data_IF_683286280563
#
_entry.id   IF_683286280563
#
_cell.length_a   1.000
_cell.length_b   1.000
_cell.length_c   1.000
_cell.angle_alpha   90.00
_cell.angle_beta   90.00
_cell.angle_gamma   90.00
#
_symmetry.space_group_name_H-M   'P 1'
#
loop_
_entity.id
_entity.type
_entity.pdbx_description
1 polymer ?
#
# COMPACT_ATOMS: atom_id res chain seq x y z
N UNK A 1 -14.55 -0.05 -28.22
CA UNK A 1 -13.19 0.20 -26.94
C UNK A 1 -12.18 -0.97 -27.16
N UNK A 2 -11.07 -0.60 -27.08
CA UNK A 2 -9.92 -1.50 -27.44
C UNK A 2 -9.51 -2.45 -25.93
N UNK A 3 -9.46 -3.83 -26.18
CA UNK A 3 -8.97 -4.99 -25.56
C UNK A 3 -7.77 -4.61 -24.70
N UNK A 4 -7.63 -5.38 -23.72
CA UNK A 4 -6.18 -4.99 -23.52
C UNK A 4 -4.72 -5.62 -23.76
N UNK A 5 -5.21 -6.77 -25.09
CA UNK A 5 -4.15 -7.13 -25.86
C UNK A 5 -3.95 -6.07 -26.76
N UNK A 6 -4.61 -5.10 -27.15
CA UNK A 6 -4.28 -4.27 -28.09
C UNK A 6 -3.74 -3.34 -27.82
N UNK A 7 -3.20 -2.79 -26.88
CA UNK A 7 -2.01 -2.11 -26.59
C UNK A 7 -0.57 -2.44 -26.88
N UNK A 8 -0.10 -1.68 -27.29
CA UNK A 8 1.00 -1.63 -27.53
C UNK A 8 2.38 -1.96 -26.14
N UNK A 9 2.05 -0.98 -25.68
CA UNK A 9 3.03 -1.03 -24.21
C UNK A 9 1.97 -1.16 -23.08
N UNK A 10 2.52 -1.35 -21.51
CA UNK A 10 1.63 -1.58 -20.73
C UNK A 10 1.70 -0.34 -20.09
N UNK A 11 2.42 0.74 -20.33
CA UNK A 11 1.74 2.52 -20.18
C UNK A 11 0.88 2.69 -20.75
N UNK A 12 0.76 2.43 -21.77
CA UNK A 12 -0.42 2.91 -22.46
C UNK A 12 -1.80 1.97 -21.82
N UNK A 13 -1.48 1.02 -21.93
CA UNK A 13 -2.69 0.06 -21.08
C UNK A 13 -3.07 1.05 -19.79
N UNK A 14 -1.85 1.09 -18.98
CA UNK A 14 -2.25 1.98 -17.80
C UNK A 14 -3.19 2.88 -17.84
N UNK A 15 -2.43 4.06 -18.49
CA UNK A 15 -3.09 5.37 -18.57
C UNK A 15 -4.75 5.18 -18.98
N UNK A 16 -4.88 4.62 -20.24
CA UNK A 16 -6.55 3.93 -20.32
C UNK A 16 -6.99 3.68 -19.40
N UNK A 17 -6.60 2.36 -18.59
CA UNK A 17 -7.47 2.02 -16.98
C UNK A 17 -7.56 3.25 -15.79
N UNK A 18 -6.32 3.83 -15.96
CA UNK A 18 -6.42 5.18 -15.61
C UNK A 18 -7.73 6.52 -15.57
N UNK A 19 -7.86 6.66 -17.11
CA UNK A 19 -8.55 7.54 -17.46
C UNK A 19 -10.25 6.43 -17.53
N UNK A 20 -10.18 5.01 -17.66
CA UNK A 20 -11.70 4.95 -17.67
C UNK A 20 -12.20 4.66 -16.15
N UNK A 21 -11.05 4.74 -15.48
CA UNK A 21 -11.53 4.61 -13.68
C UNK A 21 -12.06 6.19 -13.44
N UNK A 22 -11.30 7.19 -13.40
CA UNK A 22 -11.55 8.49 -13.32
C UNK A 22 -13.00 8.77 -14.48
N UNK A 23 -13.59 8.44 -15.19
CA UNK A 23 -14.54 8.74 -15.85
C UNK A 23 -15.60 8.02 -15.31
N UNK A 24 -15.34 6.79 -15.56
CA UNK A 24 -16.60 5.63 -14.53
C UNK A 24 -16.84 6.44 -13.48
N UNK A 25 -16.03 6.69 -12.62
CA UNK A 25 -16.51 6.76 -11.12
C UNK A 25 -17.06 5.54 -10.24
N UNK A 26 -17.88 5.95 -9.15
CA UNK A 26 -18.36 4.91 -8.04
C UNK A 26 -19.26 4.37 -8.92
N UNK A 27 -18.96 2.80 -8.97
CA UNK A 27 -20.61 2.13 -9.04
C UNK A 27 -20.49 0.88 -8.16
N UNK A 28 -21.82 0.69 -7.99
CA UNK A 28 -22.17 -0.73 -7.38
C UNK A 28 -22.55 -2.04 -8.25
N UNK A 29 -22.91 -1.67 -9.34
CA UNK A 29 -22.75 -2.74 -10.69
C UNK A 29 -22.17 -1.71 -12.09
N UNK A 30 -21.00 -2.46 -12.17
CA UNK A 30 -20.08 -2.13 -13.42
C UNK A 30 -21.31 -2.53 -14.62
N UNK A 31 -21.65 -3.67 -14.57
CA UNK A 31 -21.87 -4.44 -15.64
C UNK A 31 -23.67 -3.94 -16.26
N UNK A 32 -24.53 -3.19 -14.85
CA UNK A 32 -25.66 -2.72 -15.34
C UNK A 32 -25.49 -0.89 -15.46
N UNK A 33 -24.46 -0.46 -15.39
CA UNK A 33 -24.44 0.98 -15.02
C UNK A 33 -23.48 1.59 -16.30
N UNK A 34 -22.38 0.44 -16.49
CA UNK A 34 -21.27 0.74 -17.84
C UNK A 34 -20.72 -0.80 -18.53
N UNK A 35 -21.42 -1.30 -19.73
CA UNK A 35 -21.89 -2.46 -19.81
C UNK A 35 -20.40 -3.05 -20.84
N UNK A 36 -19.91 -1.80 -21.42
CA UNK A 36 -18.62 -2.37 -21.92
C UNK A 36 -17.39 -1.84 -21.10
N UNK A 37 -17.29 -1.01 -20.11
CA UNK A 37 -16.21 -0.96 -19.20
C UNK A 37 -17.08 -2.53 -18.42
N UNK A 38 -17.23 -2.73 -18.24
CA UNK A 38 -17.49 -4.03 -17.56
C UNK A 38 -16.42 -4.80 -18.64
N UNK A 39 -17.02 -5.52 -19.47
CA UNK A 39 -16.20 -6.47 -20.56
C UNK A 39 -14.86 -6.14 -20.41
N UNK A 40 -14.80 -4.86 -20.65
CA UNK A 40 -13.18 -4.71 -20.69
C UNK A 40 -12.34 -4.63 -19.61
N UNK A 41 -12.75 -4.73 -17.97
CA UNK A 41 -12.15 -4.90 -17.33
C UNK A 41 -12.41 -6.65 -16.87
N UNK A 42 -13.53 -7.22 -17.27
CA UNK A 42 -13.54 -8.96 -16.94
C UNK A 42 -12.09 -9.38 -18.15
N UNK A 43 -12.04 -8.62 -19.46
CA UNK A 43 -10.76 -9.50 -19.98
C UNK A 43 -9.37 -9.14 -19.33
N UNK A 44 -9.27 -7.71 -19.04
CA UNK A 44 -8.27 -7.16 -18.18
C UNK A 44 -8.02 -7.84 -16.82
N UNK A 45 -9.13 -8.44 -15.97
CA UNK A 45 -8.87 -9.15 -15.37
C UNK A 45 -8.59 -10.85 -15.15
N UNK A 46 -8.63 -11.07 -16.47
CA UNK A 46 -8.32 -12.66 -16.71
C UNK A 46 -6.61 -12.57 -16.99
N UNK A 47 -6.04 -11.38 -17.06
CA UNK A 47 -4.44 -11.57 -16.99
C UNK A 47 -4.01 -11.10 -15.60
N UNK A 48 -4.66 -11.40 -14.78
CA UNK A 48 -4.30 -11.51 -13.63
C UNK A 48 -3.38 -12.41 -12.95
N UNK A 49 -2.25 -12.44 -12.44
CA UNK A 49 -1.26 -13.96 -12.16
C UNK A 49 -1.98 -14.68 -11.41
N UNK A 50 -2.92 -14.31 -10.33
CA UNK A 50 -3.46 -15.51 -9.61
C UNK A 50 -5.00 -15.54 -10.46
N UNK A 51 -5.17 -15.67 -11.38
CA UNK A 51 -6.73 -15.88 -11.72
C UNK A 51 -7.74 -16.87 -11.38
N UNK A 52 -7.03 -17.88 -11.16
CA UNK A 52 -7.12 -19.44 -11.04
C UNK A 52 -7.67 -19.28 -9.30
N UNK A 53 -6.95 -18.85 -8.26
CA UNK A 53 -6.80 -19.01 -7.22
C UNK A 53 -7.69 -17.69 -7.13
N UNK A 54 -8.03 -16.49 -7.73
CA UNK A 54 -9.02 -15.85 -7.40
C UNK A 54 -10.44 -16.25 -8.44
N UNK A 55 -10.72 -17.11 -8.55
CA UNK A 55 -11.62 -17.53 -9.54
C UNK A 55 -12.38 -16.45 -10.42
N UNK A 56 -11.38 -15.96 -11.19
CA UNK A 56 -11.84 -14.73 -12.40
C UNK A 56 -12.69 -15.48 -13.28
N UNK A 57 -12.73 -16.87 -13.43
CA UNK A 57 -13.83 -17.16 -14.37
C UNK A 57 -14.96 -16.75 -13.99
N UNK A 58 -15.43 -17.23 -12.60
CA UNK A 58 -16.94 -16.61 -12.13
C UNK A 58 -17.18 -15.61 -11.78
N UNK A 59 -16.49 -14.64 -12.29
CA UNK A 59 -16.85 -13.19 -12.30
C UNK A 59 -18.05 -12.74 -12.91
N UNK A 60 -19.41 -12.40 -12.19
CA UNK A 60 -20.88 -11.79 -12.72
C UNK A 60 -20.56 -10.44 -12.82
N UNK A 61 -19.86 -9.44 -12.05
CA UNK A 61 -20.36 -8.52 -11.38
C UNK A 61 -18.48 -8.19 -11.27
N UNK A 62 -19.02 -6.56 -11.41
CA UNK A 62 -17.60 -5.62 -10.67
C UNK A 62 -18.39 -4.33 -10.20
N UNK A 63 -17.78 -4.02 -8.70
CA UNK A 63 -18.30 -2.75 -8.66
C UNK A 63 -16.89 -2.25 -8.32
N UNK A 64 -16.86 -0.73 -7.95
CA UNK A 64 -15.77 0.44 -8.39
C UNK A 64 -16.46 0.71 -7.00
N UNK A 65 -15.71 1.43 -5.80
CA UNK A 65 -15.67 1.79 -4.48
C UNK A 65 -14.17 2.36 -4.43
N UNK A 66 -14.77 3.10 -3.06
CA UNK A 66 -13.45 4.29 -2.85
C UNK A 66 -12.75 3.49 -1.47
N UNK A 67 -11.73 3.17 -1.27
CA UNK A 67 -10.79 2.43 -0.19
C UNK A 67 -11.31 3.02 1.07
N UNK A 68 -11.72 2.43 2.14
CA UNK A 68 -12.14 2.71 3.43
C UNK A 68 -11.18 4.08 3.73
N UNK A 69 -9.92 3.92 4.21
CA UNK A 69 -8.64 4.65 4.41
C UNK A 69 -8.83 6.60 3.65
N UNK A 70 -9.68 6.01 2.33
CA UNK A 70 -9.86 7.44 1.23
C UNK A 70 -11.27 7.93 1.62
N UNK A 71 -12.30 7.20 2.67
CA UNK A 71 -13.47 7.89 2.67
C UNK A 71 -13.94 9.69 3.00
N UNK A 72 -12.16 10.00 3.69
CA UNK A 72 -12.35 11.14 4.40
C UNK A 72 -11.67 12.29 3.30
N UNK A 73 -11.27 11.83 2.30
CA UNK A 73 -10.21 12.84 0.79
C UNK A 73 -11.35 13.76 0.93
N UNK A 74 -11.00 14.96 0.40
CA UNK A 74 -11.86 16.21 0.11
C UNK A 74 -11.61 15.76 -2.10
N UNK A 75 -10.60 15.46 -2.19
CA UNK A 75 -10.17 15.54 -3.60
C UNK A 75 -9.77 13.83 -3.61
N UNK A 76 -10.51 12.99 -4.35
CA UNK A 76 -9.79 11.14 -4.74
C UNK A 76 -8.87 11.43 -5.71
N UNK A 77 -7.77 10.39 -5.95
CA UNK A 77 -7.17 10.44 -7.09
C UNK A 77 -7.31 9.17 -7.59
N UNK A 78 -6.84 8.55 -8.87
CA UNK A 78 -7.45 6.98 -9.17
C UNK A 78 -6.86 5.84 -8.53
N UNK A 79 -5.65 6.33 -7.37
CA UNK A 79 -5.02 5.12 -6.64
C UNK A 79 -6.19 5.16 -4.88
N UNK A 80 -7.57 6.01 -5.21
CA UNK A 80 -8.49 5.95 -3.87
C UNK A 80 -9.34 4.61 -4.46
N UNK A 81 -9.67 4.57 -5.64
CA UNK A 81 -10.73 3.69 -6.21
C UNK A 81 -9.99 1.97 -5.84
N UNK A 82 -11.19 0.96 -5.52
CA UNK A 82 -10.74 -0.25 -5.33
C UNK A 82 -11.54 -0.74 -6.06
N UNK A 83 -11.11 -1.91 -7.07
CA UNK A 83 -12.42 -2.87 -7.22
C UNK A 83 -12.58 -3.76 -6.41
N UNK A 84 -14.04 -4.67 -6.94
CA UNK A 84 -14.76 -5.59 -6.15
C UNK A 84 -15.28 -6.17 -7.21
N UNK A 85 -14.83 -7.68 -7.32
CA UNK A 85 -15.06 -8.74 -7.88
C UNK A 85 -16.34 -9.35 -7.55
N UNK A 86 -17.63 -9.26 -7.82
CA UNK A 86 -18.64 -10.18 -7.60
C UNK A 86 -18.69 -11.41 -8.25
N UNK A 87 -18.91 -12.46 -7.73
CA UNK A 87 -18.96 -13.99 -8.32
C UNK A 87 -20.03 -14.61 -8.23
N UNK A 88 -20.32 -15.67 -9.41
CA UNK A 88 -21.88 -17.06 -9.34
C UNK A 88 -22.13 -17.44 -8.34
N UNK A 89 -21.08 -17.52 -7.09
CA UNK A 89 -21.58 -18.29 -5.85
C UNK A 89 -21.80 -17.36 -4.43
N UNK A 90 -22.30 -15.86 -5.14
CA UNK A 90 -22.75 -14.85 -4.24
C UNK A 90 -21.10 -14.50 -3.67
N UNK A 91 -19.88 -14.80 -3.48
CA UNK A 91 -18.93 -14.70 -3.08
C UNK A 91 -18.46 -12.92 -3.41
N UNK A 92 -17.74 -12.30 -3.02
CA UNK A 92 -16.48 -10.66 -3.50
C UNK A 92 -15.53 -10.85 -3.41
N UNK A 93 -14.67 -10.61 -3.71
CA UNK A 93 -13.03 -10.74 -3.61
C UNK A 93 -12.70 -8.90 -4.46
N UNK A 94 -11.56 -8.94 -4.08
CA UNK A 94 -10.55 -7.50 -4.44
C UNK A 94 -9.55 -7.79 -5.50
N UNK A 95 -9.92 -7.14 -6.30
CA UNK A 95 -8.70 -7.43 -7.22
C UNK A 95 -7.61 -6.23 -7.92
N UNK A 96 -6.13 -6.06 -7.67
CA UNK A 96 -5.93 -5.18 -7.76
C UNK A 96 -5.44 -5.27 -10.23
N UNK A 97 -6.04 -4.40 -10.00
CA UNK A 97 -5.82 -3.86 -11.59
C UNK A 97 -4.92 -3.50 -12.13
N UNK A 98 -3.50 -2.71 -11.23
CA UNK A 98 -2.42 -2.86 -11.34
C UNK A 98 -1.64 -4.31 -11.74
N UNK A 99 -1.49 -5.11 -10.98
CA UNK A 99 -1.26 -6.65 -10.82
C UNK A 99 -1.49 -6.99 -12.47
N UNK A 100 -2.55 -6.69 -12.86
CA UNK A 100 -3.56 -6.85 -14.07
C UNK A 100 -2.55 -6.78 -15.54
N UNK A 101 -2.58 -5.11 -15.25
CA UNK A 101 -1.42 -4.90 -16.25
C UNK A 101 -0.20 -5.14 -16.61
N UNK A 102 0.66 -4.87 -15.54
CA UNK A 102 2.01 -5.75 -15.05
C UNK A 102 2.15 -7.28 -15.67
N UNK A 103 0.80 -7.73 -15.52
CA UNK A 103 1.31 -9.44 -15.26
C UNK A 103 1.97 -9.90 -14.69
N UNK A 104 2.04 -9.63 -12.87
CA UNK A 104 2.78 -9.93 -12.02
C UNK A 104 2.23 -9.54 -10.75
N UNK A 105 2.45 -10.45 -9.39
CA UNK A 105 1.89 -10.17 -8.27
C UNK A 105 3.44 -9.21 -7.59
N UNK A 106 2.92 -8.55 -6.90
CA UNK A 106 4.18 -8.08 -5.75
C UNK A 106 5.10 -9.15 -5.16
N UNK A 107 6.42 -9.23 -5.35
CA UNK A 107 7.68 -9.93 -4.58
C UNK A 107 7.09 -10.38 -3.39
N UNK A 108 7.35 -11.62 -2.66
CA UNK A 108 6.67 -12.13 -1.80
C UNK A 108 7.68 -11.24 -0.50
N UNK A 109 8.79 -10.66 -0.76
CA UNK A 109 9.73 -9.70 -0.23
C UNK A 109 8.82 -8.46 0.36
N UNK A 110 8.25 -7.95 -1.10
CA UNK A 110 6.89 -6.69 -0.43
C UNK A 110 6.26 -6.84 0.55
N UNK A 111 5.81 -7.61 -0.37
CA UNK A 111 4.38 -8.30 0.86
C UNK A 111 4.67 -8.55 2.17
N UNK A 112 5.56 -9.25 2.14
CA UNK A 112 5.92 -9.09 4.02
C UNK A 112 6.58 -7.86 4.77
N UNK A 113 6.91 -7.47 3.81
CA UNK A 113 7.45 -5.75 4.58
C UNK A 113 6.25 -5.36 4.79
N UNK A 114 5.24 -5.04 4.10
CA UNK A 114 4.14 -4.57 4.58
C UNK A 114 2.93 -5.33 5.90
N UNK A 115 3.04 -6.59 5.62
CA UNK A 115 2.83 -7.20 6.93
C UNK A 115 3.39 -6.85 8.26
N UNK A 116 4.71 -7.21 7.97
CA UNK A 116 5.55 -6.44 8.97
C UNK A 116 5.41 -5.17 9.38
N UNK A 117 5.06 -4.37 8.79
CA UNK A 117 4.78 -2.91 9.06
C UNK A 117 3.18 -2.35 9.87
N UNK A 118 2.55 -3.22 9.08
CA UNK A 118 1.31 -3.89 10.08
C UNK A 118 0.79 -4.01 10.86
N UNK A 119 1.87 -5.06 11.78
CA UNK A 119 1.77 -5.30 12.61
C UNK A 119 2.28 -5.14 13.70
N UNK A 120 3.07 -3.85 13.64
CA UNK A 120 3.75 -2.81 14.59
C UNK A 120 3.10 -1.26 14.20
N UNK A 121 1.92 -1.10 13.44
CA UNK A 121 1.34 0.08 13.45
C UNK A 121 1.14 0.82 14.68
N UNK A 122 0.46 -0.10 15.61
CA UNK A 122 0.03 0.44 17.06
C UNK A 122 1.26 0.53 17.79
N UNK A 123 2.81 0.13 17.67
CA UNK A 123 3.97 0.95 18.30
C UNK A 123 4.16 1.98 17.43
N UNK A 124 3.94 2.19 16.50
CA UNK A 124 4.05 3.81 15.56
C UNK A 124 3.41 4.66 16.05
N UNK A 125 1.77 4.30 16.04
CA UNK A 125 0.24 5.36 16.65
C UNK A 125 0.59 5.69 18.22
N UNK A 126 1.30 4.82 19.30
CA UNK A 126 1.65 5.19 20.11
C UNK A 126 3.01 6.27 21.02
N UNK A 127 3.94 6.18 19.67
CA UNK A 127 4.90 7.00 19.35
C UNK A 127 5.12 7.93 18.98
N UNK A 128 4.14 8.01 18.07
CA UNK A 128 3.43 9.82 17.20
C UNK A 128 2.65 10.10 18.51
N UNK A 129 1.79 9.60 19.21
CA UNK A 129 0.56 10.01 20.39
C UNK A 129 1.50 10.75 21.44
N UNK A 130 2.29 10.02 21.83
CA UNK A 130 3.34 10.26 22.89
C UNK A 130 4.50 11.46 22.55
N UNK A 131 4.47 11.94 21.69
CA UNK A 131 5.56 12.85 20.78
C UNK A 131 4.89 14.10 19.68
N UNK A 132 3.23 13.87 19.82
CA UNK A 132 2.42 14.66 19.43
C UNK A 132 2.69 16.26 19.29
N UNK A 133 3.65 16.68 20.22
CA UNK A 133 3.63 17.92 20.76
C UNK A 133 5.28 18.69 20.91
N UNK A 134 5.69 17.20 19.59
CA UNK A 134 7.11 17.69 19.57
C UNK A 134 7.43 18.27 18.13
N UNK A 135 8.21 19.15 17.75
CA UNK A 135 8.49 19.75 16.64
C UNK A 135 9.60 18.68 15.62
N UNK A 136 9.30 19.23 14.02
CA UNK A 136 10.36 18.00 13.48
C UNK A 136 11.47 18.21 13.86
N UNK A 137 12.66 17.62 14.20
CA UNK A 137 13.98 17.21 14.79
C UNK A 137 14.49 18.01 14.02
N UNK A 138 14.67 18.15 12.70
CA UNK A 138 15.72 18.60 11.47
C UNK A 138 15.09 20.22 11.12
N UNK A 139 13.81 20.41 10.75
CA UNK A 139 13.10 21.87 10.77
C UNK A 139 12.55 22.78 11.42
N UNK A 140 12.26 22.23 12.72
CA UNK A 140 11.32 22.92 13.97
C UNK A 140 9.87 22.91 13.59
N UNK A 141 9.41 22.04 12.68
CA UNK A 141 7.62 22.38 12.09
C UNK A 141 7.08 21.72 13.09
N UNK A 142 5.91 21.74 13.02
CA UNK A 142 4.64 20.87 13.95
C UNK A 142 3.76 20.34 12.87
N UNK A 143 4.01 20.60 11.40
CA UNK A 143 3.17 20.09 10.24
C UNK A 143 3.54 18.72 9.89
N UNK A 144 2.29 18.08 9.36
CA UNK A 144 2.42 16.57 8.49
C UNK A 144 3.74 15.72 9.30
N UNK A 145 3.72 15.33 10.35
CA UNK A 145 4.20 14.88 11.42
C UNK A 145 4.17 13.40 11.13
N UNK A 146 5.80 12.48 10.66
CA UNK A 146 5.75 11.31 10.82
C UNK A 146 6.88 10.19 11.95
N UNK A 147 6.70 9.81 12.30
CA UNK A 147 7.66 8.52 12.84
C UNK A 147 8.65 8.10 11.79
N UNK A 148 9.77 8.02 12.23
CA UNK A 148 11.18 7.61 11.15
C UNK A 148 12.08 6.66 12.23
N UNK A 149 12.26 5.74 11.26
CA UNK A 149 13.12 4.67 12.13
C UNK A 149 14.61 5.39 11.93
N UNK A 150 15.29 5.22 13.01
CA UNK A 150 16.81 5.94 12.84
C UNK A 150 17.87 4.66 12.15
N UNK A 151 17.13 3.73 12.34
CA UNK A 151 17.98 2.31 12.30
C UNK A 151 16.93 1.81 11.00
N UNK A 152 16.90 2.02 9.64
CA UNK A 152 16.09 1.55 9.32
C UNK A 152 15.13 0.58 9.35
N UNK A 153 13.86 0.78 8.71
CA UNK A 153 12.89 -0.68 9.15
C UNK A 153 13.32 -1.63 7.75
N UNK A 154 14.03 -1.49 6.64
CA UNK A 154 14.61 -2.17 6.10
C UNK A 154 15.90 -3.62 7.01
N UNK A 155 16.62 -2.84 7.85
CA UNK A 155 17.34 -3.52 8.68
C UNK A 155 16.87 -4.33 9.54
N UNK A 156 16.08 -3.47 10.58
CA UNK A 156 15.88 -3.92 11.57
C UNK A 156 14.51 -5.46 10.40
N UNK A 157 13.83 -5.47 9.72
CA UNK A 157 13.50 -6.28 9.32
C UNK A 157 13.78 -7.75 8.57
N UNK A 158 15.43 -7.38 7.83
CA UNK A 158 16.07 -8.14 7.47
C UNK A 158 16.99 -8.69 8.97
N UNK A 159 17.77 -8.15 9.72
CA UNK A 159 18.14 -9.02 10.67
C UNK A 159 17.35 -9.46 11.04
N UNK A 160 16.34 -9.31 11.85
CA UNK A 160 14.98 -10.70 12.43
C UNK A 160 14.47 -11.39 11.84
N UNK A 161 14.66 -11.50 10.03
CA UNK A 161 14.22 -12.43 9.57
C UNK A 161 15.37 -13.40 9.38
N UNK A 162 16.66 -13.08 9.52
CA UNK A 162 17.89 -13.90 9.39
C UNK A 162 17.85 -14.54 10.71
N UNK A 163 17.71 -13.87 11.64
CA UNK A 163 17.57 -14.62 13.10
C UNK A 163 16.22 -15.86 13.17
N UNK A 164 15.19 -15.28 12.41
CA UNK A 164 13.97 -16.43 12.48
C UNK A 164 13.69 -16.93 10.98
N UNK A 165 14.38 -17.78 10.40
CA UNK A 165 14.38 -18.51 8.91
C UNK A 165 13.08 -18.80 8.26
N UNK A 166 11.88 -19.56 9.76
CA UNK A 166 11.33 -20.93 9.58
C UNK A 166 9.92 -19.31 9.61
N UNK A 167 10.09 -18.23 9.42
CA UNK A 167 8.99 -17.30 9.22
C UNK A 167 7.79 -18.06 8.18
N UNK A 168 6.82 -17.07 8.63
CA UNK A 168 5.67 -17.26 7.50
C UNK A 168 5.96 -17.26 6.15
N UNK A 169 5.53 -18.00 5.35
CA UNK A 169 5.89 -17.95 3.31
C UNK A 169 4.49 -17.80 2.76
N UNK A 170 3.16 -17.42 3.54
CA UNK A 170 2.05 -17.47 3.36
C UNK A 170 1.53 -15.98 3.89
N UNK A 171 1.21 -15.02 3.15
CA UNK A 171 0.37 -13.96 4.21
C UNK A 171 -1.59 -13.94 3.76
N UNK A 172 -2.39 -13.19 4.77
CA UNK A 172 -3.58 -13.26 5.05
C UNK A 172 -3.88 -11.57 4.48
N UNK A 173 -5.14 -10.95 3.52
CA UNK A 173 -5.58 -9.87 3.73
C UNK A 173 -6.76 -9.45 4.78
N UNK A 174 -6.49 -8.29 5.26
CA UNK A 174 -7.54 -7.77 6.51
C UNK A 174 -8.69 -7.29 5.43
N UNK A 175 -9.85 -6.68 6.21
CA UNK A 175 -10.78 -6.26 5.42
C UNK A 175 -10.54 -5.14 4.60
N UNK A 176 -9.33 -4.31 4.79
CA UNK A 176 -8.77 -3.19 3.75
C UNK A 176 -8.25 -3.62 2.36
N UNK A 177 -7.97 -5.24 2.23
CA UNK A 177 -7.25 -5.61 1.45
C UNK A 177 -5.62 -5.66 1.65
N UNK A 178 -5.45 -5.45 2.36
CA UNK A 178 -3.51 -5.19 3.20
C UNK A 178 -3.22 -6.61 3.56
N UNK A 179 -1.68 -6.67 3.06
CA UNK A 179 -1.33 -7.86 3.43
C UNK A 179 -0.64 -8.16 5.32
N UNK A 180 -1.48 -9.08 5.73
CA UNK A 180 -1.14 -8.75 7.30
C UNK A 180 -0.92 -10.90 7.48
N UNK A 181 -0.34 -10.36 8.48
CA UNK A 181 -0.06 -12.40 8.88
C UNK A 181 -1.45 -13.16 9.11
N UNK A 182 -1.49 -14.18 9.00
CA UNK A 182 -2.92 -15.12 9.33
C UNK A 182 -2.49 -15.66 10.92
N UNK A 183 -4.17 -15.47 11.53
CA UNK A 183 -4.31 -15.97 12.63
C UNK A 183 -3.46 -16.80 13.48
N UNK A 184 -2.71 -17.90 12.58
CA UNK A 184 -1.89 -19.18 12.67
C UNK A 184 -0.12 -17.96 13.05
N UNK A 185 -0.19 -17.29 13.10
CA UNK A 185 1.31 -16.40 13.04
C UNK A 185 0.96 -15.72 13.97
N UNK A 186 0.70 -15.67 14.78
CA UNK A 186 0.28 -15.08 16.24
C UNK A 186 1.86 -14.89 17.03
N UNK A 187 2.23 -15.65 17.18
CA UNK A 187 3.37 -16.08 17.63
C UNK A 187 4.82 -15.13 16.87
N UNK A 188 4.68 -15.55 15.56
CA UNK A 188 5.62 -14.63 14.86
C UNK A 188 5.29 -13.44 14.97
N UNK A 189 4.31 -12.74 15.02
CA UNK A 189 4.05 -11.38 15.32
C UNK A 189 4.59 -10.93 16.38
N UNK A 190 4.41 -11.31 17.29
CA UNK A 190 4.40 -10.91 18.82
C UNK A 190 6.34 -11.02 18.87
N UNK A 191 7.19 -12.21 18.50
CA UNK A 191 8.02 -12.16 18.73
C UNK A 191 8.55 -10.53 17.71
N UNK A 192 7.95 -10.44 16.32
CA UNK A 192 8.74 -9.49 15.61
C UNK A 192 8.19 -7.91 16.52
N UNK A 193 7.01 -7.97 17.13
CA UNK A 193 6.93 -6.86 17.73
C UNK A 193 7.33 -6.42 18.99
N UNK A 194 8.18 -7.94 19.87
CA UNK A 194 9.15 -7.72 20.61
C UNK A 194 10.41 -7.18 20.95
N UNK A 195 10.74 -7.70 19.34
CA UNK A 195 12.22 -7.63 18.66
C UNK A 195 12.26 -5.91 18.07
N UNK A 196 11.47 -5.55 17.62
CA UNK A 196 11.10 -3.86 16.84
C UNK A 196 10.48 -3.17 18.40
N UNK A 197 9.77 -3.62 19.12
CA UNK A 197 10.33 -2.91 20.53
C UNK A 197 11.66 -2.77 21.18
N UNK A 198 12.12 -3.70 21.28
CA UNK A 198 13.39 -3.30 21.87
C UNK A 198 14.92 -2.98 21.01
N UNK A 199 14.75 -2.97 19.92
CA UNK A 199 15.93 -2.69 18.65
C UNK A 199 15.61 -1.57 17.96
N UNK A 200 13.73 -1.03 17.63
CA UNK A 200 13.72 0.09 16.91
C UNK A 200 14.02 1.44 17.44
N UNK A 201 14.72 3.04 16.86
CA UNK A 201 14.96 3.45 17.72
C UNK A 201 14.24 4.71 16.60
N UNK A 202 12.91 5.45 17.27
CA UNK A 202 12.31 5.96 16.34
C UNK A 202 12.23 7.57 16.71
N UNK A 203 12.24 8.31 15.74
CA UNK A 203 11.96 10.18 15.78
C UNK A 203 11.47 10.96 15.14
N UNK A 204 10.92 11.89 15.67
CA UNK A 204 9.67 12.61 14.94
C UNK A 204 10.39 14.01 13.65
N UNK A 205 9.78 13.79 12.82
CA UNK A 205 10.28 14.15 11.68
C UNK A 205 8.94 14.52 10.79
N UNK A 206 8.63 15.45 10.33
CA UNK A 206 7.94 16.06 8.96
C UNK A 206 8.04 15.46 7.92
N UNK A 207 6.70 14.93 6.93
CA UNK A 207 6.47 14.34 5.82
C UNK A 207 7.85 14.62 4.90
N UNK A 208 8.27 15.86 4.67
CA UNK A 208 9.16 16.92 3.51
C UNK A 208 10.66 16.70 4.60
N UNK A 209 11.03 16.53 5.32
CA UNK A 209 11.96 16.32 6.18
C UNK A 209 12.26 14.39 5.94
N UNK A 210 11.37 13.66 6.22
CA UNK A 210 11.63 12.59 5.91
C UNK A 210 11.75 11.74 5.09
N UNK A 211 10.66 12.51 3.96
CA UNK A 211 11.77 12.17 2.40
C UNK A 211 12.63 12.66 1.38
N UNK A 212 13.21 13.84 1.65
CA UNK A 212 14.45 14.25 2.08
C UNK A 212 15.68 13.71 2.70
N UNK A 213 14.94 12.93 3.81
CA UNK A 213 16.46 12.29 4.45
C UNK A 213 16.24 10.85 3.39
N UNK A 214 15.62 10.08 3.36
CA UNK A 214 15.50 8.87 2.45
C UNK A 214 15.94 8.89 1.20
N UNK A 215 15.97 9.95 0.52
CA UNK A 215 16.39 10.56 -0.71
C UNK A 215 17.98 11.25 -0.75
N UNK A 216 18.49 12.19 -0.03
CA UNK A 216 19.69 12.47 0.10
C UNK A 216 20.49 12.18 1.45
N UNK A 217 20.08 11.36 2.62
CA UNK A 217 20.89 11.46 3.86
C UNK A 217 20.70 12.85 4.57
N UNK A 218 21.60 12.28 5.73
CA UNK A 218 20.96 13.19 7.04
C UNK A 218 22.12 14.59 6.57
N UNK A 219 23.39 14.27 6.14
CA UNK A 219 24.67 15.42 5.54
C UNK A 219 24.24 16.36 4.74
N UNK A 220 22.85 16.32 4.03
CA UNK A 220 22.69 16.97 3.07
C UNK A 220 21.31 18.02 4.11
N UNK A 221 20.48 17.15 5.26
CA UNK A 221 19.51 18.03 5.23
C UNK A 221 20.13 18.83 6.65
N UNK A 222 21.31 18.39 7.14
CA UNK A 222 21.95 19.39 8.06
C UNK A 222 22.67 20.73 7.30
N UNK A 223 23.50 20.35 5.74
CA UNK A 223 23.61 21.47 5.31
C UNK A 223 22.73 22.64 4.56
N UNK A 224 21.00 21.95 4.43
CA UNK A 224 20.31 22.99 4.33
C UNK A 224 19.46 23.80 5.30
N UNK A 225 19.34 22.82 6.50
CA UNK A 225 19.23 23.87 7.50
C UNK A 225 20.33 24.42 7.76
N UNK A 226 21.26 24.44 8.18
CA UNK A 226 22.25 25.30 8.85
C UNK A 226 22.38 26.47 7.78
N UNK A 227 22.06 26.05 6.14
CA UNK A 227 21.50 27.38 5.59
C UNK A 227 20.91 28.34 5.37
N UNK A 228 19.36 28.08 6.08
CA UNK A 228 18.67 28.78 6.07
C UNK A 228 18.63 29.70 7.46
N UNK A 229 19.39 28.84 8.52
CA UNK A 229 19.91 29.63 9.83
C UNK A 229 20.64 31.08 9.83
N UNK A 230 21.80 30.92 8.67
CA UNK A 230 22.78 31.77 7.98
C UNK A 230 22.34 33.52 7.74
N UNK A 231 20.80 33.25 7.21
CA UNK A 231 20.46 34.34 6.19
C UNK A 231 18.94 35.38 7.17
N UNK A 232 18.91 34.62 8.23
CA UNK A 232 18.07 35.70 9.40
C UNK A 232 19.19 36.20 10.12
#
# INVERSE_FOLDING_TARGET
MKYPDEFETKDELRDYVIHTILNTGLTSSLKQTHPEVYTFFVYLFQRHPEKDRKEISLITDISIRIFPKSKHKKQLEFSDYQFLIIKSNETEDTISWNSCVINAVNPFDKRINWAMRHAIEDQIKEFKNANRNKPCEFCGTYENMTADHIIKFKKLKDDFLEENPDHPKELGKNEFAQEVFREEDVEFVKLWQDYHKTNATLRILCKNCNQKLDNYGVNYLQKQINSLVIND
#
